data_IF_707675565937
#
_entry.id   IF_707675565937
#
_cell.length_a   1.000
_cell.length_b   1.000
_cell.length_c   1.000
_cell.angle_alpha   90.00
_cell.angle_beta   90.00
_cell.angle_gamma   90.00
#
_symmetry.space_group_name_H-M   'P 1'
#
loop_
_entity.id
_entity.type
_entity.pdbx_description
1 polymer ?
#
# COMPACT_ATOMS: atom_id res chain seq x y z
N UNK A 1 -2.20 -2.91 -40.65
CA UNK A 1 -1.53 -2.26 -39.42
C UNK A 1 -2.69 -3.19 -39.09
N UNK A 2 -3.22 -4.03 -37.89
CA UNK A 2 -4.27 -4.35 -36.93
C UNK A 2 -4.21 -3.01 -35.87
N UNK A 3 -5.98 -2.57 -36.21
CA UNK A 3 -6.44 -1.62 -35.39
C UNK A 3 -6.46 -2.35 -34.00
N UNK A 4 -5.71 -2.09 -33.43
CA UNK A 4 -5.97 -2.66 -31.81
C UNK A 4 -6.77 -1.52 -31.28
N UNK A 5 -8.19 -2.26 -30.72
CA UNK A 5 -9.02 -2.01 -30.56
C UNK A 5 -9.28 -1.01 -29.19
N UNK A 6 -10.07 -0.14 -28.25
CA UNK A 6 -9.46 0.02 -27.24
C UNK A 6 -9.70 -0.93 -26.27
N UNK A 7 -10.43 -1.57 -25.86
CA UNK A 7 -10.26 -2.83 -25.20
C UNK A 7 -9.11 -3.16 -25.18
N UNK A 8 -8.65 -3.93 -25.88
CA UNK A 8 -7.41 -4.76 -26.50
C UNK A 8 -5.96 -3.80 -25.92
N UNK A 9 -6.03 -2.44 -26.37
CA UNK A 9 -5.02 -1.58 -25.54
C UNK A 9 -5.09 -1.79 -23.62
N UNK A 10 -6.29 -1.31 -23.67
CA UNK A 10 -6.62 -1.51 -21.82
C UNK A 10 -6.11 -2.89 -21.42
N UNK A 11 -6.62 -3.94 -22.13
CA UNK A 11 -6.18 -5.48 -21.59
C UNK A 11 -4.42 -5.46 -21.23
N UNK A 12 -4.12 -4.99 -22.70
CA UNK A 12 -2.17 -4.91 -22.78
C UNK A 12 -1.33 -4.25 -21.63
N UNK A 13 -1.83 -3.00 -21.42
CA UNK A 13 -1.62 -1.88 -20.53
C UNK A 13 -1.16 -2.28 -18.81
N UNK A 14 -2.99 -3.56 -18.41
CA UNK A 14 -2.74 -4.04 -17.49
C UNK A 14 -2.28 -4.94 -17.23
N UNK A 15 -2.00 -5.87 -18.17
CA UNK A 15 -1.16 -7.35 -18.63
C UNK A 15 0.41 -6.51 -18.25
N UNK A 16 0.47 -5.81 -18.46
CA UNK A 16 2.22 -5.11 -18.35
C UNK A 16 2.36 -4.43 -17.11
N UNK A 17 1.71 -4.03 -16.42
CA UNK A 17 1.61 -3.03 -14.91
C UNK A 17 1.22 -4.45 -14.06
N UNK A 18 0.89 -5.67 -14.45
CA UNK A 18 0.08 -7.17 -13.81
C UNK A 18 1.53 -7.71 -13.87
N UNK A 19 2.62 -7.80 -15.09
CA UNK A 19 3.29 -8.73 -14.62
C UNK A 19 4.90 -7.66 -13.79
N UNK A 20 4.69 -6.61 -13.59
CA UNK A 20 5.67 -5.93 -12.90
C UNK A 20 4.81 -5.98 -11.36
N UNK A 21 3.74 -6.37 -10.95
CA UNK A 21 3.40 -6.39 -9.86
C UNK A 21 3.40 -7.93 -9.39
N UNK A 22 3.45 -9.03 -10.29
CA UNK A 22 3.53 -10.44 -9.98
C UNK A 22 5.20 -10.29 -9.20
N UNK A 23 5.80 -9.92 -10.34
CA UNK A 23 7.38 -10.04 -10.13
C UNK A 23 7.87 -9.66 -8.70
N UNK A 24 7.39 -8.15 -8.67
CA UNK A 24 7.94 -7.39 -7.19
C UNK A 24 6.92 -8.04 -6.11
N UNK A 25 6.07 -8.31 -5.90
CA UNK A 25 5.36 -9.18 -5.11
C UNK A 25 6.19 -10.78 -4.92
N UNK A 26 6.23 -11.30 -5.89
CA UNK A 26 7.50 -12.54 -5.47
C UNK A 26 8.68 -12.27 -4.70
N UNK A 27 9.51 -11.26 -5.61
CA UNK A 27 10.47 -10.68 -4.44
C UNK A 27 10.41 -10.15 -2.95
N UNK A 28 8.97 -9.47 -2.89
CA UNK A 28 9.26 -9.12 -1.91
C UNK A 28 8.80 -10.14 -0.50
N UNK A 29 8.16 -10.98 -0.87
CA UNK A 29 7.76 -12.47 -0.09
C UNK A 29 9.05 -13.03 -0.05
N UNK A 30 9.92 -13.42 -0.94
CA UNK A 30 11.38 -13.89 -1.05
C UNK A 30 12.64 -13.30 0.10
N UNK A 31 12.41 -11.98 -0.21
CA UNK A 31 12.94 -10.46 0.72
C UNK A 31 12.85 -11.05 2.30
N UNK A 32 10.81 -11.35 2.40
CA UNK A 32 10.53 -11.50 3.68
C UNK A 32 11.02 -12.60 4.15
N UNK A 33 11.00 -13.73 3.46
CA UNK A 33 11.66 -15.42 4.39
C UNK A 33 13.00 -14.75 4.24
N UNK A 34 13.83 -13.74 4.12
CA UNK A 34 15.06 -13.65 4.23
C UNK A 34 15.31 -12.53 5.46
N UNK A 35 14.50 -12.23 6.01
CA UNK A 35 14.30 -11.30 7.18
C UNK A 35 14.95 -10.11 6.68
N UNK A 36 14.99 -9.68 5.23
CA UNK A 36 15.82 -8.18 3.92
C UNK A 36 14.26 -7.08 4.62
N UNK A 37 14.24 -6.45 5.54
CA UNK A 37 13.05 -5.65 5.52
C UNK A 37 13.69 -4.66 4.57
N UNK A 38 14.90 -3.94 3.66
CA UNK A 38 15.10 -3.10 2.90
C UNK A 38 14.58 -3.38 1.92
N UNK A 39 14.86 -4.66 1.50
CA UNK A 39 14.74 -5.19 -0.27
C UNK A 39 13.03 -5.64 -0.23
N UNK A 40 12.52 -5.87 1.06
CA UNK A 40 11.00 -5.97 1.55
C UNK A 40 10.38 -4.61 1.03
N UNK A 41 11.06 -3.38 1.66
CA UNK A 41 10.19 -2.12 1.39
C UNK A 41 10.45 -1.60 0.21
N UNK A 42 11.57 -2.34 -0.46
CA UNK A 42 11.56 -1.44 -2.09
C UNK A 42 11.19 -2.42 -3.05
N UNK A 43 10.39 -3.59 -2.52
CA UNK A 43 9.66 -4.66 -3.62
C UNK A 43 8.41 -3.89 -3.75
N UNK A 44 7.85 -3.82 -2.03
CA UNK A 44 6.63 -3.86 -2.05
C UNK A 44 6.56 -1.86 -2.86
N UNK A 45 7.39 -0.61 -2.71
CA UNK A 45 7.46 -0.02 -2.89
C UNK A 45 7.12 0.36 -5.09
N UNK A 46 8.08 -0.79 -5.39
CA UNK A 46 8.17 -0.97 -6.74
C UNK A 46 6.35 -1.22 -7.27
N UNK A 47 6.66 -2.08 -6.39
CA UNK A 47 4.88 -2.75 -7.30
C UNK A 47 4.00 -1.66 -7.00
N UNK A 48 3.71 -0.68 -5.99
CA UNK A 48 2.76 0.49 -5.78
C UNK A 48 2.85 0.87 -6.93
N UNK A 49 4.01 1.26 -7.11
CA UNK A 49 4.27 2.39 -8.22
C UNK A 49 3.57 2.11 -9.37
N UNK A 50 3.07 0.89 -9.91
CA UNK A 50 2.22 0.59 -10.92
C UNK A 50 0.86 1.78 -10.67
N UNK A 51 0.53 1.82 -9.32
CA UNK A 51 -0.53 2.75 -8.83
C UNK A 51 -1.00 4.12 -9.15
N UNK A 52 0.32 4.52 -9.93
CA UNK A 52 1.13 5.64 -10.44
C UNK A 52 0.86 6.38 -11.81
N UNK A 53 -0.16 4.76 -12.27
CA UNK A 53 -0.42 5.08 -13.60
C UNK A 53 -1.46 5.84 -14.15
N UNK A 54 -1.53 6.65 -15.44
CA UNK A 54 -2.63 7.59 -15.43
C UNK A 54 -3.25 6.86 -16.71
N UNK A 55 -2.52 5.91 -17.46
CA UNK A 55 -3.55 5.18 -18.69
C UNK A 55 -4.43 4.86 -18.73
N UNK A 56 -4.68 4.22 -17.24
CA UNK A 56 -5.61 2.95 -17.74
C UNK A 56 -7.38 3.97 -17.19
N UNK A 57 -7.81 2.94 -17.42
CA UNK A 57 -9.44 3.20 -17.22
C UNK A 57 -9.85 2.50 -16.02
N UNK A 58 -11.02 3.61 -15.39
CA UNK A 58 -11.42 3.05 -13.92
C UNK A 58 -11.88 1.62 -13.68
N UNK A 59 -11.80 0.84 -14.82
CA UNK A 59 -12.38 -0.84 -13.98
C UNK A 59 -11.03 -1.45 -14.71
N UNK A 60 -10.29 -1.09 -15.39
CA UNK A 60 -8.84 -1.81 -15.22
C UNK A 60 -8.07 -1.37 -14.38
N UNK A 61 -7.87 -0.23 -14.16
CA UNK A 61 -7.02 0.55 -12.57
C UNK A 61 -7.41 -0.27 -11.09
N UNK A 62 -9.19 -0.64 -10.97
CA UNK A 62 -9.70 -1.03 -10.17
C UNK A 62 -9.29 -2.98 -10.04
N UNK A 63 -8.71 -3.32 -11.33
CA UNK A 63 -8.42 -4.88 -11.26
C UNK A 63 -6.92 -4.51 -10.77
N UNK A 64 -5.82 -4.06 -11.21
CA UNK A 64 -4.82 -3.86 -11.12
C UNK A 64 -4.79 -3.34 -9.25
N UNK A 65 -5.29 -2.30 -8.77
CA UNK A 65 -5.38 -1.79 -7.62
C UNK A 65 -6.04 -3.19 -6.80
N UNK A 66 -7.05 -4.37 -6.75
CA UNK A 66 -6.97 -5.34 -6.16
C UNK A 66 -5.72 -6.52 -6.13
N UNK A 67 -5.61 -6.28 -7.47
CA UNK A 67 -3.78 -7.23 -7.02
C UNK A 67 -2.69 -6.26 -6.18
N UNK A 68 -2.51 -5.29 -6.49
CA UNK A 68 -1.25 -4.72 -5.35
C UNK A 68 -2.33 -5.05 -3.93
N UNK A 69 -3.63 -5.05 -3.60
CA UNK A 69 -4.37 -4.76 -2.62
C UNK A 69 -4.18 -5.64 -1.72
N UNK A 70 -3.98 -6.96 -2.50
CA UNK A 70 -3.95 -8.23 -1.78
C UNK A 70 -2.60 -8.87 -1.43
N UNK A 71 -1.80 -8.34 -2.07
CA UNK A 71 -0.24 -8.50 -1.83
C UNK A 71 0.15 -7.36 -0.51
N UNK A 72 -0.53 -6.27 -0.05
CA UNK A 72 -0.25 -5.27 0.89
C UNK A 72 -1.01 -5.72 2.15
N UNK A 73 -1.71 -6.85 2.05
CA UNK A 73 -2.54 -6.83 3.04
C UNK A 73 -1.82 -8.43 3.61
N UNK A 74 -0.83 -8.83 2.57
CA UNK A 74 0.01 -10.16 3.24
C UNK A 74 1.69 -9.11 3.74
N UNK A 75 1.93 -8.13 3.86
CA UNK A 75 2.41 -7.18 3.85
C UNK A 75 2.40 -6.86 5.43
N UNK A 76 0.97 -6.35 5.47
CA UNK A 76 0.74 -5.66 6.44
C UNK A 76 0.84 -6.85 8.06
N UNK A 77 0.55 -7.97 7.22
CA UNK A 77 0.05 -9.67 8.23
C UNK A 77 1.89 -10.08 8.50
N UNK A 78 2.45 -9.78 7.70
CA UNK A 78 4.30 -9.89 7.82
C UNK A 78 4.75 -8.92 9.03
N UNK A 79 4.32 -7.51 8.70
CA UNK A 79 4.69 -5.98 9.90
C UNK A 79 3.99 -6.72 11.72
N UNK A 80 2.91 -7.31 10.98
CA UNK A 80 2.40 -7.62 12.68
C UNK A 80 3.20 -8.73 13.59
N UNK A 81 3.36 -9.72 12.41
CA UNK A 81 4.39 -10.90 13.01
C UNK A 81 5.88 -10.21 13.61
N UNK A 82 6.63 -9.73 12.74
CA UNK A 82 8.16 -9.13 12.62
C UNK A 82 7.87 -8.10 14.19
N UNK A 83 6.63 -7.63 14.74
CA UNK A 83 6.20 -7.13 16.03
C UNK A 83 6.25 -7.81 16.73
N UNK A 84 5.67 -8.84 17.02
CA UNK A 84 5.79 -10.12 18.24
C UNK A 84 7.38 -10.43 18.11
N UNK A 85 8.25 -10.10 17.26
CA UNK A 85 9.66 -10.31 17.14
C UNK A 85 10.29 -9.09 17.53
N UNK A 86 9.72 -8.64 17.72
CA UNK A 86 10.06 -7.21 19.03
C UNK A 86 10.87 -5.97 17.91
N UNK A 87 10.44 -6.50 16.46
CA UNK A 87 10.43 -5.03 15.47
C UNK A 87 9.54 -3.79 16.20
N UNK A 88 10.20 -2.69 16.08
CA UNK A 88 9.52 -1.24 16.78
C UNK A 88 8.85 -0.90 15.05
N UNK A 89 8.00 -0.72 15.24
CA UNK A 89 7.21 -0.18 14.43
C UNK A 89 7.40 1.20 14.14
N UNK A 90 7.38 2.23 15.17
CA UNK A 90 7.89 3.79 14.83
C UNK A 90 9.03 3.49 13.99
N UNK A 91 10.13 3.40 14.11
CA UNK A 91 11.32 3.31 13.10
C UNK A 91 11.19 3.10 11.67
N UNK A 92 9.94 1.72 11.90
CA UNK A 92 9.22 1.37 10.32
C UNK A 92 8.41 2.46 9.76
N UNK A 93 7.70 2.72 10.46
CA UNK A 93 6.89 4.03 10.37
C UNK A 93 7.66 5.43 9.99
N UNK A 94 8.64 5.42 10.23
CA UNK A 94 9.46 6.95 9.72
C UNK A 94 10.33 6.46 8.30
N UNK A 95 10.89 5.08 8.44
CA UNK A 95 11.85 4.31 7.43
C UNK A 95 10.85 4.81 5.94
N UNK A 96 9.77 4.41 6.34
CA UNK A 96 8.57 4.13 4.71
C UNK A 96 8.76 5.95 4.37
N UNK A 97 8.51 6.43 5.05
CA UNK A 97 8.49 7.91 4.85
C UNK A 97 9.37 8.73 3.64
N UNK A 98 10.63 7.83 3.60
CA UNK A 98 11.62 8.11 2.94
C UNK A 98 11.41 7.73 1.29
N UNK A 99 9.99 6.96 0.70
CA UNK A 99 9.75 6.34 -0.45
C UNK A 99 9.41 7.77 -0.90
N UNK A 100 10.66 8.10 -2.64
CA UNK A 100 10.26 9.59 -2.95
C UNK A 100 9.15 9.70 -3.40
N UNK A 101 8.13 8.40 -4.02
CA UNK A 101 7.01 8.78 -4.92
C UNK A 101 5.64 8.73 -3.27
N UNK A 102 4.87 9.83 -3.58
CA UNK A 102 3.56 10.21 -2.84
C UNK A 102 2.73 8.55 -2.81
N UNK A 103 2.69 8.21 -3.58
CA UNK A 103 1.25 6.88 -3.86
C UNK A 103 2.39 5.23 -3.43
N UNK A 104 3.24 5.12 -3.53
CA UNK A 104 4.25 4.10 -2.77
C UNK A 104 4.37 4.62 -1.31
N UNK A 105 4.35 5.85 -0.87
CA UNK A 105 4.62 6.29 0.37
C UNK A 105 3.44 6.23 1.36
N UNK A 106 2.26 6.83 0.51
CA UNK A 106 1.28 6.33 1.69
C UNK A 106 0.72 5.39 1.32
N UNK A 107 0.33 4.30 1.03
CA UNK A 107 0.39 2.76 0.88
C UNK A 107 0.81 2.30 2.30
N UNK A 108 2.44 2.98 2.06
CA UNK A 108 3.25 1.90 2.90
C UNK A 108 3.49 2.48 4.10
N UNK A 109 2.63 3.58 4.45
CA UNK A 109 2.54 4.66 5.92
C UNK A 109 1.24 4.24 6.26
N UNK A 110 0.70 4.02 5.53
CA UNK A 110 -1.34 3.72 5.71
C UNK A 110 -1.20 1.80 6.43
N UNK A 111 -0.30 1.39 5.74
CA UNK A 111 0.11 -0.51 6.21
C UNK A 111 0.91 -0.09 7.28
N UNK A 112 1.92 0.99 7.94
CA UNK A 112 2.39 0.24 8.70
C UNK A 112 1.86 1.01 9.95
N UNK A 113 1.10 2.59 9.63
CA UNK A 113 0.13 2.95 10.83
C UNK A 113 -0.83 1.83 11.22
N UNK A 114 -1.82 1.50 10.41
CA UNK A 114 -2.26 0.32 10.81
C UNK A 114 -1.96 -0.55 11.92
N UNK A 115 -0.98 -1.04 11.95
CA UNK A 115 -0.07 -2.07 12.49
C UNK A 115 0.44 -1.32 13.77
N UNK A 116 0.66 0.21 13.81
CA UNK A 116 1.28 0.63 15.24
C UNK A 116 0.04 1.63 15.60
N UNK A 117 -1.36 1.51 14.98
CA UNK A 117 -2.68 1.44 16.15
C UNK A 117 -2.21 0.06 16.85
N UNK A 118 -2.29 -0.78 16.59
CA UNK A 118 -2.95 -2.04 16.60
C UNK A 118 -1.91 -2.86 17.94
N UNK A 119 -0.61 -2.63 17.89
CA UNK A 119 0.47 -2.39 18.65
C UNK A 119 0.57 -1.84 19.87
N UNK A 120 -0.73 -0.48 19.82
CA UNK A 120 -0.75 0.32 20.86
C UNK A 120 0.34 1.16 21.29
N UNK A 121 1.84 1.41 20.53
CA UNK A 121 2.79 2.02 20.72
C UNK A 121 2.27 3.23 20.42
N UNK A 122 1.32 3.73 19.71
CA UNK A 122 0.53 5.41 19.55
C UNK A 122 -0.86 5.30 19.88
N UNK A 123 -1.32 6.84 19.89
CA UNK A 123 -2.91 6.83 20.14
C UNK A 123 -2.98 6.67 18.61
N UNK A 124 -4.10 5.91 18.55
CA UNK A 124 -5.02 5.35 17.31
C UNK A 124 -5.59 6.92 16.56
N UNK A 125 -6.09 8.15 17.58
CA UNK A 125 -6.27 9.37 17.02
C UNK A 125 -5.01 10.17 16.73
N UNK A 126 -3.93 9.77 16.98
CA UNK A 126 -2.53 10.56 16.47
C UNK A 126 -2.45 9.83 14.89
N UNK A 127 -2.06 8.85 14.65
CA UNK A 127 -2.08 8.27 13.46
C UNK A 127 -2.89 8.17 12.78
N UNK A 128 -4.13 8.34 12.81
CA UNK A 128 -5.42 8.24 11.76
C UNK A 128 -5.33 10.44 11.61
N UNK A 129 -5.57 10.91 12.32
CA UNK A 129 -5.00 12.20 12.06
C UNK A 129 -3.99 12.42 11.01
N UNK A 130 -2.68 12.03 11.44
CA UNK A 130 -1.86 12.13 10.27
C UNK A 130 -1.85 11.40 8.95
N UNK A 131 -2.42 10.60 8.85
CA UNK A 131 -2.44 9.76 7.49
C UNK A 131 -3.95 10.61 6.46
N UNK A 132 -5.15 10.72 7.35
CA UNK A 132 -5.69 11.54 7.07
C UNK A 132 -5.50 12.78 6.04
N UNK A 133 -4.67 13.55 7.40
CA UNK A 133 -4.02 14.46 6.31
C UNK A 133 -3.09 14.72 5.23
N UNK A 134 -1.97 13.59 5.23
CA UNK A 134 -1.50 13.24 4.76
C UNK A 134 -1.86 12.91 3.16
N UNK A 135 -3.46 12.13 3.01
CA UNK A 135 -3.85 11.70 1.99
C UNK A 135 -4.35 12.84 1.35
N UNK A 136 -4.39 14.18 1.61
CA UNK A 136 -4.83 15.36 0.73
C UNK A 136 -3.89 15.34 0.21
N UNK A 137 -2.78 15.10 0.23
CA UNK A 137 -1.73 14.87 -0.67
C UNK A 137 -2.05 14.53 -2.21
N UNK A 138 -3.04 13.73 -2.17
CA UNK A 138 -3.24 12.79 -3.25
C UNK A 138 -4.44 13.61 -4.11
N UNK A 139 -4.69 14.60 -4.91
CA UNK A 139 -5.37 15.27 -5.66
C UNK A 139 -6.72 14.73 -6.88
N UNK A 140 -5.42 13.72 -7.12
CA UNK A 140 -6.47 12.40 -8.48
C UNK A 140 -7.25 11.92 -8.34
N UNK A 141 -8.47 12.08 -8.83
CA UNK A 141 -10.00 11.54 -8.03
C UNK A 141 -9.41 9.96 -8.19
N UNK A 142 -9.20 9.19 -9.30
CA UNK A 142 -9.12 7.66 -8.94
C UNK A 142 -8.15 7.59 -8.12
N UNK A 143 -6.87 8.17 -8.17
CA UNK A 143 -5.76 7.59 -7.42
C UNK A 143 -6.33 7.79 -5.68
N UNK A 144 -6.48 9.08 -5.49
CA UNK A 144 -7.26 8.99 -4.25
C UNK A 144 -8.27 8.90 -3.73
N UNK A 145 -9.34 8.16 -4.72
CA UNK A 145 -10.56 7.30 -4.39
C UNK A 145 -10.08 5.99 -4.00
N UNK A 146 -8.83 5.09 -4.35
CA UNK A 146 -8.40 3.98 -3.79
C UNK A 146 -7.55 4.07 -2.52
N UNK A 147 -6.90 4.84 -2.69
CA UNK A 147 -5.85 5.57 -1.58
C UNK A 147 -6.65 5.61 -0.31
N UNK A 148 -8.01 5.98 -0.39
CA UNK A 148 -8.59 6.37 0.66
C UNK A 148 -9.73 5.44 0.96
N UNK A 149 -10.03 4.39 0.59
CA UNK A 149 -10.59 3.43 0.26
C UNK A 149 -9.87 2.28 1.02
N UNK A 150 -8.57 2.38 0.38
CA UNK A 150 -7.19 1.67 1.30
C UNK A 150 -7.35 1.73 2.93
N UNK A 151 -7.47 3.33 3.08
CA UNK A 151 -7.05 3.56 4.58
C UNK A 151 -8.48 3.48 4.95
N UNK A 152 -9.65 3.57 4.63
CA UNK A 152 -11.19 2.67 5.20
C UNK A 152 -10.65 1.33 5.75
N UNK A 153 -10.23 0.50 4.42
CA UNK A 153 -10.06 -0.76 4.78
C UNK A 153 -8.99 -1.21 6.05
N UNK A 154 -8.24 -0.56 6.30
CA UNK A 154 -7.10 -0.69 6.83
C UNK A 154 -7.05 -0.44 8.33
N UNK A 155 -8.31 0.51 8.67
CA UNK A 155 -8.46 1.08 9.76
C UNK A 155 -9.80 1.11 10.02
N UNK A 156 -10.88 0.25 9.77
CA UNK A 156 -12.04 0.15 9.52
C UNK A 156 -12.34 -0.67 11.79
N UNK A 157 -11.53 -1.62 11.80
CA UNK A 157 -11.82 -1.99 13.03
C UNK A 157 -10.44 -1.32 14.32
N UNK A 158 -9.97 -0.23 13.76
CA UNK A 158 -8.92 0.92 14.50
C UNK A 158 -9.77 2.15 14.81
N UNK A 159 -10.62 2.09 14.71
CA UNK A 159 -11.66 4.00 14.81
C UNK A 159 -11.54 3.68 16.58
N UNK A 160 -10.94 5.17 17.20
CA UNK A 160 -11.48 5.37 18.48
C UNK A 160 -13.15 5.37 18.40
N UNK A 161 -13.39 4.53 19.89
CA UNK A 161 -14.58 4.78 20.22
C UNK A 161 -14.76 4.58 21.47
N UNK A 162 -15.54 5.34 22.17
CA UNK A 162 -15.89 5.44 23.67
C UNK A 162 -15.38 4.50 24.66
N UNK A 163 -14.57 4.79 25.17
CA UNK A 163 -13.64 3.94 26.47
C UNK A 163 -12.72 2.92 25.59
N UNK A 164 -12.11 3.40 24.13
CA UNK A 164 -10.52 3.40 23.99
C UNK A 164 -9.41 4.24 24.51
N UNK A 165 -8.38 2.80 25.02
CA UNK A 165 -7.51 3.91 25.60
C UNK A 165 -7.26 4.63 24.82
#
# INVERSE_FOLDING_TARGET
MRNVGPDSEQDRLLEEASAVVKEQAWLMKQSIANNNMRETLKHASNMICELRTGTLEPKTYYELYMQVFTELQSLALYFQDTQRHGMKLSALYESVQHAGNIIPRLYLLITVGAGFIQSKEAPAKEILTDLTELCKGVQHPIRGLFLRYYLSQCCKDKLPDTGSP
#
